data_IF_724333951594
#
_entry.id   IF_724333951594
#
_cell.length_a   1.000
_cell.length_b   1.000
_cell.length_c   1.000
_cell.angle_alpha   90.00
_cell.angle_beta   90.00
_cell.angle_gamma   90.00
#
_symmetry.space_group_name_H-M   'P 1'
#
loop_
_entity.id
_entity.type
_entity.pdbx_description
1 polymer ?
#
# COMPACT_ATOMS: atom_id res chain seq x y z
N UNK A 1 17.41 22.91 22.76
CA UNK A 1 17.94 22.41 21.60
C UNK A 1 16.58 21.68 20.39
N UNK A 2 16.50 22.47 19.64
CA UNK A 2 15.14 22.48 18.50
C UNK A 2 16.33 21.82 17.21
N UNK A 3 16.58 20.10 17.26
CA UNK A 3 16.96 19.94 15.54
C UNK A 3 16.18 20.35 14.82
N UNK A 4 16.46 20.89 13.67
CA UNK A 4 15.76 20.89 12.53
C UNK A 4 15.53 19.77 12.16
N UNK A 5 14.71 19.19 11.45
CA UNK A 5 14.61 17.99 10.61
C UNK A 5 15.42 18.24 9.62
N UNK A 6 15.99 17.61 8.90
CA UNK A 6 16.60 17.84 7.46
C UNK A 6 15.80 17.64 6.34
N UNK A 7 15.32 18.24 5.73
CA UNK A 7 14.11 18.38 4.45
C UNK A 7 14.88 17.37 3.75
N UNK A 8 14.89 16.58 3.43
CA UNK A 8 15.17 15.29 2.44
C UNK A 8 14.10 15.96 1.09
N UNK A 9 14.96 16.11 -0.06
CA UNK A 9 13.57 16.52 -0.99
C UNK A 9 12.84 15.38 -1.03
N UNK A 10 11.65 15.71 -1.03
CA UNK A 10 10.33 15.04 -1.08
C UNK A 10 10.14 14.52 -2.26
N UNK A 11 10.25 13.17 -2.71
CA UNK A 11 10.75 12.63 -3.71
C UNK A 11 8.75 12.92 -4.36
N UNK A 12 8.70 13.02 -5.80
CA UNK A 12 7.46 12.99 -6.81
C UNK A 12 6.66 11.78 -6.05
N UNK A 13 5.77 11.98 -5.99
CA UNK A 13 4.60 10.66 -6.05
C UNK A 13 4.87 9.35 -6.83
N UNK A 14 4.71 8.43 -6.68
CA UNK A 14 4.40 7.55 -7.79
C UNK A 14 3.43 7.17 -8.67
N UNK A 15 3.34 6.85 -9.78
CA UNK A 15 2.83 6.79 -11.06
C UNK A 15 1.37 5.87 -11.07
N UNK A 16 1.19 5.10 -9.54
CA UNK A 16 0.36 4.29 -9.66
C UNK A 16 0.24 2.92 -10.28
N UNK A 17 1.73 2.83 -10.83
CA UNK A 17 1.99 0.97 -11.71
C UNK A 17 2.07 0.06 -10.38
N UNK A 18 1.86 -1.11 -10.75
CA UNK A 18 1.51 -1.86 -9.40
C UNK A 18 2.52 -2.98 -10.20
N UNK A 19 3.13 -3.79 -9.21
CA UNK A 19 3.96 -4.51 -9.34
C UNK A 19 4.08 -6.11 -8.56
N UNK A 20 3.18 -6.74 -9.00
CA UNK A 20 3.59 -8.28 -8.54
C UNK A 20 4.81 -9.24 -8.21
N UNK A 21 5.11 -9.65 -7.45
CA UNK A 21 6.10 -10.43 -6.81
C UNK A 21 6.01 -11.64 -6.15
N UNK A 22 6.91 -12.40 -5.90
CA UNK A 22 6.42 -13.64 -5.36
C UNK A 22 7.11 -14.70 -6.16
N UNK A 23 6.41 -16.10 -5.64
CA UNK A 23 6.14 -17.21 -6.34
C UNK A 23 4.82 -17.59 -6.77
N UNK A 24 4.00 -17.51 -7.75
CA UNK A 24 2.54 -17.63 -7.49
C UNK A 24 1.95 -18.94 -7.23
N UNK A 25 2.24 -19.87 -6.29
CA UNK A 25 1.97 -20.72 -5.56
C UNK A 25 0.83 -20.73 -4.78
N UNK A 26 0.25 -21.86 -4.36
CA UNK A 26 -0.53 -22.05 -3.28
C UNK A 26 0.33 -21.85 -2.02
N UNK A 27 0.17 -20.99 -1.11
CA UNK A 27 0.59 -20.93 0.40
C UNK A 27 2.05 -20.38 0.47
N UNK A 28 2.28 -19.50 -0.66
CA UNK A 28 3.40 -18.75 -0.85
C UNK A 28 2.87 -17.76 -0.90
N UNK A 29 4.06 -16.53 -0.45
CA UNK A 29 4.09 -15.06 -0.11
C UNK A 29 3.79 -14.27 -1.66
N UNK A 30 3.02 -13.65 -2.19
CA UNK A 30 2.83 -13.06 -3.44
C UNK A 30 2.52 -11.40 -2.75
N UNK A 31 3.22 -10.58 -3.11
CA UNK A 31 3.66 -9.11 -2.74
C UNK A 31 3.15 -8.35 -4.21
N UNK A 32 2.33 -7.18 -3.44
CA UNK A 32 1.79 -6.20 -4.45
C UNK A 32 2.39 -5.20 -3.81
N UNK A 33 2.95 -4.80 -4.52
CA UNK A 33 3.67 -2.87 -4.89
C UNK A 33 3.26 -2.48 -5.65
N UNK A 34 2.12 -0.98 -5.16
CA UNK A 34 1.54 0.09 -5.78
C UNK A 34 3.07 1.33 -5.68
N UNK A 35 3.23 1.82 -6.95
CA UNK A 35 3.83 2.83 -6.65
C UNK A 35 2.84 4.43 -6.41
N UNK A 36 3.23 4.68 -4.72
CA UNK A 36 1.76 5.53 -4.08
C UNK A 36 1.96 6.61 -4.19
N UNK A 37 1.40 7.59 -3.24
CA UNK A 37 1.43 8.61 -2.76
C UNK A 37 3.39 8.48 -2.60
N UNK A 38 3.99 9.51 -2.62
CA UNK A 38 4.77 9.79 -1.70
C UNK A 38 5.03 10.11 -0.17
N UNK A 39 5.47 9.42 0.98
CA UNK A 39 4.98 9.53 2.21
C UNK A 39 6.74 9.47 2.75
N UNK A 40 6.75 10.13 3.98
CA UNK A 40 8.16 9.68 5.24
C UNK A 40 6.86 9.26 6.59
N UNK A 41 7.38 8.45 7.11
CA UNK A 41 7.26 7.61 8.60
C UNK A 41 6.71 8.43 9.40
N UNK A 42 7.34 9.82 9.12
CA UNK A 42 7.20 10.90 10.33
C UNK A 42 6.23 12.01 9.77
N UNK A 43 5.69 11.56 8.92
CA UNK A 43 4.62 12.90 8.19
C UNK A 43 3.74 12.55 9.42
N UNK A 44 2.89 14.24 9.44
CA UNK A 44 1.32 14.22 10.62
C UNK A 44 0.11 14.52 9.82
N UNK A 45 0.53 15.01 8.89
CA UNK A 45 -0.48 15.54 7.84
C UNK A 45 -0.78 15.52 6.33
N UNK A 46 -0.48 14.32 5.51
CA UNK A 46 -1.30 13.16 5.96
C UNK A 46 -0.39 12.15 6.40
N UNK A 47 -0.79 11.42 8.22
CA UNK A 47 -0.09 10.82 8.24
C UNK A 47 0.05 9.11 7.19
N UNK A 48 0.83 8.60 7.39
CA UNK A 48 0.90 7.68 6.17
C UNK A 48 0.18 6.09 6.85
N UNK A 49 0.46 5.90 7.82
CA UNK A 49 0.01 4.74 8.96
C UNK A 49 -1.52 5.15 9.64
N UNK A 50 -2.01 6.17 9.31
CA UNK A 50 -3.30 6.32 10.01
C UNK A 50 -4.56 7.03 9.07
N UNK A 51 -3.92 7.76 7.95
CA UNK A 51 -4.50 8.53 7.18
C UNK A 51 -4.94 7.98 5.84
N UNK A 52 -3.87 6.82 5.00
CA UNK A 52 -3.78 6.47 4.11
C UNK A 52 -4.75 5.13 4.21
N UNK A 53 -5.81 4.48 3.67
CA UNK A 53 -6.09 3.12 3.58
C UNK A 53 -5.78 2.80 2.46
N UNK A 54 -5.06 1.40 2.46
CA UNK A 54 -4.86 0.64 0.76
C UNK A 54 -5.39 -0.61 1.45
N UNK A 55 -6.34 -0.96 0.40
CA UNK A 55 -6.62 -2.72 0.98
C UNK A 55 -6.46 -3.30 -0.86
N UNK A 56 -6.07 -4.74 -0.53
CA UNK A 56 -6.12 -5.17 -1.84
C UNK A 56 -7.39 -6.10 -1.94
N UNK A 57 -8.24 -6.76 -2.65
CA UNK A 57 -9.13 -7.38 -3.05
C UNK A 57 -8.41 -8.74 -3.81
N UNK A 58 -8.11 -9.47 -3.26
CA UNK A 58 -7.94 -10.90 -3.97
C UNK A 58 -9.41 -11.64 -4.33
N UNK A 59 -9.85 -12.17 -5.66
CA UNK A 59 -10.55 -13.03 -6.18
C UNK A 59 -10.33 -14.14 -7.02
N UNK A 60 -10.63 -15.34 -7.17
CA UNK A 60 -10.62 -16.54 -7.51
C UNK A 60 -11.98 -16.94 -8.31
N UNK A 61 -11.03 -17.60 -9.62
CA UNK A 61 -12.36 -17.97 -10.53
C UNK A 61 -13.00 -18.59 -9.81
N UNK A 62 -13.35 -19.30 -8.85
CA UNK A 62 -14.40 -20.02 -8.17
C UNK A 62 -15.65 -19.52 -7.01
N UNK A 63 -15.53 -18.10 -7.57
CA UNK A 63 -16.04 -17.00 -6.62
C UNK A 63 -15.38 -16.39 -5.05
N UNK A 64 -14.15 -17.34 -4.23
CA UNK A 64 -14.10 -17.01 -3.41
C UNK A 64 -13.15 -15.57 -3.38
N UNK A 65 -13.56 -14.42 -2.35
CA UNK A 65 -12.65 -13.22 -2.93
C UNK A 65 -12.20 -13.08 -0.84
N UNK A 66 -10.95 -12.48 -1.29
CA UNK A 66 -10.17 -12.18 0.20
C UNK A 66 -10.00 -10.83 -0.10
N UNK A 67 -9.88 -9.66 1.15
CA UNK A 67 -9.30 -8.53 1.27
C UNK A 67 -8.80 -8.35 2.14
N UNK A 68 -7.01 -8.18 1.87
CA UNK A 68 -6.29 -7.78 2.45
C UNK A 68 -6.10 -6.52 2.82
N UNK A 69 -5.60 -6.06 4.11
CA UNK A 69 -4.57 -4.70 4.02
C UNK A 69 -3.61 -4.78 3.53
N UNK A 70 -3.53 -3.15 3.17
CA UNK A 70 -1.85 -2.71 2.67
C UNK A 70 -1.48 -1.82 3.60
N UNK A 71 -0.22 -1.80 3.46
CA UNK A 71 0.82 -0.71 4.38
C UNK A 71 2.16 0.01 3.69
N UNK A 72 2.57 1.39 4.19
CA UNK A 72 3.46 2.29 3.87
C UNK A 72 4.90 1.20 3.82
N UNK A 73 5.08 1.10 2.82
CA UNK A 73 6.75 0.19 2.74
C UNK A 73 8.21 1.25 2.66
N UNK A 74 7.79 2.74 2.97
CA UNK A 74 8.93 3.92 2.30
C UNK A 74 9.44 3.42 1.17
N UNK A 75 10.79 2.93 0.72
CA UNK A 75 11.28 2.84 -0.52
C UNK A 75 11.01 0.98 -1.04
N UNK A 76 10.41 0.34 -0.16
CA UNK A 76 10.56 -1.09 -0.39
C UNK A 76 11.42 -1.78 -0.05
N UNK A 77 12.49 -1.20 0.63
CA UNK A 77 13.38 -1.81 0.90
C UNK A 77 14.34 -1.14 2.00
N UNK A 78 13.18 -0.70 2.87
CA UNK A 78 13.60 0.06 3.97
C UNK A 78 14.40 -1.12 5.31
N UNK A 79 14.46 -1.77 5.43
CA UNK A 79 14.79 -2.83 6.73
C UNK A 79 16.37 -3.72 5.95
N UNK A 80 16.76 -3.24 4.61
CA UNK A 80 18.12 -3.14 4.38
C UNK A 80 18.17 -1.76 4.20
N UNK A 81 17.80 -0.36 3.90
CA UNK A 81 18.25 0.70 3.14
C UNK A 81 18.21 1.60 4.68
N UNK A 82 17.53 1.06 5.28
CA UNK A 82 16.89 2.22 6.72
C UNK A 82 15.67 2.94 6.31
N UNK A 83 15.43 3.43 5.11
CA UNK A 83 14.93 4.00 4.40
C UNK A 83 13.63 4.64 5.50
N UNK A 84 13.28 6.04 5.76
CA UNK A 84 11.95 6.05 6.34
C UNK A 84 11.39 6.95 5.30
N UNK A 85 11.01 7.20 4.34
CA UNK A 85 10.40 7.65 2.99
C UNK A 85 10.38 7.32 2.08
N UNK A 86 9.56 7.18 1.06
CA UNK A 86 9.54 6.57 -0.39
C UNK A 86 7.69 6.51 -0.90
N UNK A 87 7.75 5.46 -1.84
CA UNK A 87 6.41 5.79 -2.76
C UNK A 87 5.74 4.29 -2.69
N UNK A 88 6.37 3.28 -1.70
CA UNK A 88 5.70 1.67 -1.80
C UNK A 88 4.90 1.55 -1.41
N UNK A 89 3.88 0.81 -1.70
CA UNK A 89 2.92 0.63 -0.58
C UNK A 89 2.80 -0.51 -1.17
N UNK A 90 2.22 -1.33 0.27
CA UNK A 90 2.36 -2.56 0.02
C UNK A 90 0.89 -3.80 0.05
N UNK A 91 0.69 -4.61 -0.18
CA UNK A 91 -0.05 -5.83 0.27
C UNK A 91 0.09 -7.28 0.02
N UNK A 92 0.17 -8.22 0.93
CA UNK A 92 0.35 -9.52 1.10
C UNK A 92 -0.47 -10.57 0.83
N UNK A 93 -0.06 -11.60 0.30
CA UNK A 93 -1.54 -12.42 -0.15
C UNK A 93 -0.84 -14.03 -0.19
N UNK A 94 -1.16 -14.75 0.43
CA UNK A 94 -0.46 -16.20 0.56
C UNK A 94 -1.95 -16.85 -0.58
N UNK A 95 -2.59 -17.19 -1.59
CA UNK A 95 -3.36 -17.79 -2.12
C UNK A 95 -3.81 -19.38 -1.39
N UNK A 96 -4.57 -19.95 -1.00
CA UNK A 96 -4.88 -20.92 -0.18
C UNK A 96 -5.14 -22.24 -1.78
N UNK A 97 -5.43 -21.83 -2.79
CA UNK A 97 -5.43 -22.71 -3.95
C UNK A 97 -4.83 -22.51 -4.82
N UNK A 98 -4.77 -23.46 -5.70
CA UNK A 98 -4.28 -23.11 -7.11
C UNK A 98 -5.42 -22.70 -8.32
N UNK A 99 -5.10 -22.02 -9.77
CA UNK A 99 -6.18 -21.30 -10.03
C UNK A 99 -5.65 -20.06 -10.39
N UNK A 100 -6.41 -19.37 -11.09
CA UNK A 100 -6.33 -18.22 -11.14
C UNK A 100 -7.20 -17.23 -10.66
N UNK A 101 -5.84 -16.11 -9.82
CA UNK A 101 -6.33 -15.43 -9.29
C UNK A 101 -6.46 -13.54 -9.95
N UNK A 102 -7.48 -12.76 -9.40
CA UNK A 102 -7.37 -11.38 -9.85
C UNK A 102 -7.39 -10.71 -8.54
N UNK A 103 -6.85 -9.27 -9.16
CA UNK A 103 -6.61 -8.61 -7.55
C UNK A 103 -7.29 -7.21 -8.30
N UNK A 104 -7.76 -6.32 -6.88
CA UNK A 104 -7.99 -4.46 -7.29
C UNK A 104 -7.47 -3.87 -6.35
N UNK A 105 -6.90 -2.94 -6.18
CA UNK A 105 -6.65 -1.97 -4.63
C UNK A 105 -7.69 -1.12 -4.88
N UNK A 106 -7.99 -0.59 -3.29
CA UNK A 106 -8.70 0.23 -3.28
C UNK A 106 -7.77 0.97 -2.42
N UNK A 107 -8.01 2.13 -2.99
CA UNK A 107 -6.64 3.56 -2.37
C UNK A 107 -7.39 4.52 -1.56
N UNK A 108 -7.72 4.73 -0.56
CA UNK A 108 -8.55 6.06 0.25
C UNK A 108 -7.42 6.91 1.34
N UNK A 109 -7.46 8.40 0.70
CA UNK A 109 -7.30 9.24 1.81
C UNK A 109 -8.48 9.53 3.03
N UNK A 110 -7.95 10.19 4.04
CA UNK A 110 -9.11 10.86 5.00
C UNK A 110 -8.59 10.63 6.17
N UNK A 111 -8.65 11.90 7.29
CA UNK A 111 -8.15 11.74 9.14
C UNK A 111 -8.77 10.15 9.55
N UNK A 112 -7.67 9.59 9.83
CA UNK A 112 -8.00 8.25 10.38
C UNK A 112 -8.59 7.45 9.61
N UNK A 113 -8.70 7.48 8.67
CA UNK A 113 -9.02 6.60 7.24
C UNK A 113 -9.00 4.71 7.70
N UNK A 114 -7.22 5.00 7.89
CA UNK A 114 -6.61 3.29 7.80
C UNK A 114 -7.65 2.74 9.48
N UNK A 115 -8.04 3.35 10.01
CA UNK A 115 -8.24 3.03 11.43
C UNK A 115 -9.88 2.78 11.56
N UNK A 116 -10.51 3.42 11.16
CA UNK A 116 -11.95 3.04 11.25
C UNK A 116 -12.26 3.33 9.56
N UNK A 117 -13.60 2.17 9.65
CA UNK A 117 -14.18 1.47 8.78
C UNK A 117 -15.04 2.61 8.12
N UNK A 118 -15.66 3.86 9.09
CA UNK A 118 -16.81 4.69 9.37
C UNK A 118 -16.40 5.98 9.27
N UNK A 119 -15.11 5.90 8.78
CA UNK A 119 -14.07 7.62 8.61
C UNK A 119 -14.63 7.92 7.40
N UNK A 120 -14.91 9.29 7.22
CA UNK A 120 -15.07 9.71 6.06
C UNK A 120 -13.67 9.81 5.33
N UNK A 121 -13.62 9.66 4.08
CA UNK A 121 -12.31 8.75 3.20
C UNK A 121 -12.85 9.24 1.61
N UNK A 122 -12.19 10.04 0.74
CA UNK A 122 -12.25 10.05 -0.48
C UNK A 122 -11.12 9.40 -1.48
N UNK A 123 -11.22 8.52 -2.03
CA UNK A 123 -10.71 7.74 -3.45
C UNK A 123 -9.81 8.49 -3.74
N UNK A 124 -8.15 8.36 -3.74
CA UNK A 124 -6.72 8.82 -3.76
C UNK A 124 -6.07 8.06 -5.09
N UNK A 125 -7.11 8.85 -6.11
CA UNK A 125 -6.41 9.28 -7.72
C UNK A 125 -5.08 9.58 -7.53
N UNK A 126 -4.16 8.76 -8.57
CA UNK A 126 -4.71 7.59 -9.25
C UNK A 126 -4.81 6.01 -9.44
N UNK A 127 -4.49 6.17 -7.69
CA UNK A 127 -4.01 4.56 -7.24
C UNK A 127 -5.08 4.05 -6.98
N UNK A 128 -6.26 4.63 -6.26
CA UNK A 128 -7.69 4.03 -5.99
C UNK A 128 -8.25 3.35 -7.87
N UNK A 129 -8.43 2.12 -7.27
CA UNK A 129 -9.09 1.04 -8.16
C UNK A 129 -8.42 0.21 -9.53
N UNK A 130 -7.03 0.54 -9.08
CA UNK A 130 -6.20 -0.41 -10.10
C UNK A 130 -5.96 -1.73 -10.14
N UNK A 131 -6.20 -2.52 -11.10
CA UNK A 131 -6.55 -3.91 -10.93
C UNK A 131 -5.75 -4.50 -11.92
#
# INVERSE_FOLDING_TARGET
MKRVAADDPQQADGDGKVVVAGELRCWHKITLTQAGPFANERDDQPNPFTDYRMTATFSHTDGTTYTVPGYFAADGNAGNSSAESGHAWRAHFAPDRVGRWTWKISFRTGNKAALYATATSASLRPYDGVS
#
